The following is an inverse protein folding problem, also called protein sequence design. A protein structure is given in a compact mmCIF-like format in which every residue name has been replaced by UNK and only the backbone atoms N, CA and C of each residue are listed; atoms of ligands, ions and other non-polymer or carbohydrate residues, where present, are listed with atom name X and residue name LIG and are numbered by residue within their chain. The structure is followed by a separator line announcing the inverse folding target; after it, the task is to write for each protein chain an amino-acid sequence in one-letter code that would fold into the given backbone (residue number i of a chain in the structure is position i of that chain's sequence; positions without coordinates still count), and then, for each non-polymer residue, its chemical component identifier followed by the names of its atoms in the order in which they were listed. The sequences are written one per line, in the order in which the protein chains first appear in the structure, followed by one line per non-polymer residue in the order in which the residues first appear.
data_IF_805727534041
#
_entry.id   IF_805727534041
#
_cell.length_a   1.000
_cell.length_b   1.000
_cell.length_c   1.000
_cell.angle_alpha   90.00
_cell.angle_beta   90.00
_cell.angle_gamma   90.00
#
_symmetry.space_group_name_H-M   'P 1'
#
loop_
_entity.id
_entity.type
_entity.pdbx_description
1 polymer ?
#
# COMPACT_ATOMS: atom_id res chain seq x y z
N UNK A 1 -19.11 -16.46 -24.66
CA UNK A 1 -18.15 -15.58 -24.47
C UNK A 1 -18.58 -15.21 -22.84
N UNK A 2 -17.65 -15.74 -21.47
CA UNK A 2 -17.43 -15.97 -20.83
C UNK A 2 -17.90 -14.27 -20.36
N UNK A 3 -18.58 -14.04 -19.09
CA UNK A 3 -19.09 -12.97 -18.11
C UNK A 3 -17.64 -12.26 -17.56
N UNK A 4 -17.07 -13.46 -17.38
CA UNK A 4 -15.35 -12.74 -16.32
C UNK A 4 -14.79 -12.35 -17.95
N UNK A 5 -14.40 -12.36 -19.00
CA UNK A 5 -14.05 -11.29 -19.80
C UNK A 5 -14.19 -10.49 -20.34
N UNK A 6 -15.72 -10.25 -20.74
CA UNK A 6 -16.69 -8.81 -20.95
C UNK A 6 -16.11 -7.85 -19.45
N UNK A 7 -16.53 -8.72 -18.39
CA UNK A 7 -16.16 -7.63 -16.98
C UNK A 7 -15.20 -7.24 -16.68
N UNK A 8 -13.74 -7.97 -17.80
CA UNK A 8 -12.21 -7.51 -17.00
C UNK A 8 -12.10 -7.08 -18.64
N UNK A 9 -12.68 -6.70 -19.62
CA UNK A 9 -12.77 -5.59 -20.81
C UNK A 9 -13.09 -4.83 -20.40
N UNK A 10 -14.41 -4.46 -20.04
CA UNK A 10 -14.83 -3.21 -19.44
C UNK A 10 -13.95 -2.49 -18.21
N UNK A 11 -13.60 -3.48 -17.28
CA UNK A 11 -12.98 -2.52 -16.13
C UNK A 11 -11.37 -2.36 -16.97
N UNK A 12 -10.84 -2.79 -17.98
CA UNK A 12 -9.70 -2.45 -19.02
C UNK A 12 -10.08 -0.99 -19.16
N UNK A 13 -11.03 -0.79 -19.98
CA UNK A 13 -11.71 0.07 -20.82
C UNK A 13 -11.71 1.36 -20.23
N UNK A 14 -12.40 1.32 -18.78
CA UNK A 14 -12.89 2.18 -17.88
C UNK A 14 -11.78 2.80 -17.32
N UNK A 15 -10.96 1.96 -17.37
CA UNK A 15 -9.12 2.18 -16.70
C UNK A 15 -8.62 3.30 -17.53
N UNK A 16 -8.25 2.42 -18.96
CA UNK A 16 -7.82 3.20 -20.08
C UNK A 16 -8.65 4.07 -20.55
N UNK A 17 -9.76 4.66 -20.21
CA UNK A 17 -9.92 5.77 -21.13
C UNK A 17 -10.06 6.71 -20.04
N UNK A 18 -9.88 6.16 -18.86
CA UNK A 18 -9.86 7.64 -18.12
C UNK A 18 -8.17 8.35 -17.66
N UNK A 19 -7.49 7.84 -18.00
CA UNK A 19 -5.89 7.99 -18.13
C UNK A 19 -5.36 8.76 -19.20
N UNK A 20 -6.59 9.49 -20.34
CA UNK A 20 -6.29 10.11 -21.47
C UNK A 20 -5.98 12.26 -20.94
N UNK A 21 -6.30 12.03 -19.65
CA UNK A 21 -6.92 13.47 -19.10
C UNK A 21 -6.27 14.26 -17.74
N UNK A 22 -5.50 12.86 -17.05
CA UNK A 22 -5.24 12.98 -15.17
C UNK A 22 -4.00 13.72 -15.14
N UNK A 23 -3.71 14.24 -14.44
CA UNK A 23 -2.25 14.61 -14.39
C UNK A 23 -1.73 13.76 -13.40
N UNK A 24 -0.27 12.65 -13.82
CA UNK A 24 -0.04 11.97 -13.50
C UNK A 24 1.34 12.41 -12.56
N UNK A 25 1.20 11.88 -11.30
CA UNK A 25 2.20 11.89 -10.22
C UNK A 25 3.04 10.89 -9.74
N UNK A 26 4.23 10.91 -9.69
CA UNK A 26 4.54 9.56 -9.07
C UNK A 26 5.01 10.24 -7.56
N UNK A 27 4.50 8.99 -6.71
CA UNK A 27 4.78 9.37 -5.03
C UNK A 27 5.83 7.46 -4.84
N UNK A 28 6.83 8.15 -3.85
CA UNK A 28 7.85 7.28 -2.87
C UNK A 28 7.13 7.29 -1.67
N UNK A 29 6.37 6.45 -1.25
CA UNK A 29 6.44 6.41 0.70
C UNK A 29 7.35 4.92 1.26
N UNK A 30 7.51 5.76 2.58
CA UNK A 30 8.69 4.52 3.45
C UNK A 30 7.76 4.60 4.22
N UNK A 31 7.24 3.56 5.23
CA UNK A 31 6.48 3.35 6.54
C UNK A 31 7.57 2.24 7.23
N UNK A 32 7.08 2.71 8.88
CA UNK A 32 7.36 1.61 9.80
C UNK A 32 6.54 1.19 10.40
N UNK A 33 6.60 -0.25 11.52
CA UNK A 33 5.48 -0.80 12.36
C UNK A 33 5.84 -0.05 13.83
N UNK A 34 5.30 1.09 14.06
CA UNK A 34 6.00 1.58 15.81
C UNK A 34 5.31 0.53 16.43
N UNK A 35 4.62 -0.06 16.51
CA UNK A 35 4.18 -1.32 17.36
C UNK A 35 4.94 -2.23 17.54
N UNK A 36 5.38 -2.69 16.40
CA UNK A 36 6.95 -3.95 16.18
C UNK A 36 8.06 -3.54 17.31
N UNK A 37 8.25 -2.47 16.26
CA UNK A 37 9.55 -1.93 17.02
C UNK A 37 9.56 -1.54 18.48
N UNK A 38 8.80 -1.04 19.27
CA UNK A 38 8.28 -1.08 21.00
C UNK A 38 8.38 -2.05 21.63
N UNK A 39 7.27 -3.02 21.26
CA UNK A 39 6.66 -3.76 22.15
C UNK A 39 6.62 -5.44 21.43
N UNK A 40 7.16 -5.63 20.39
CA UNK A 40 7.20 -6.96 19.77
C UNK A 40 5.96 -7.38 19.18
N UNK A 41 5.71 -8.39 18.91
CA UNK A 41 4.62 -8.91 18.41
C UNK A 41 4.25 -10.75 18.93
N UNK A 42 3.47 -11.03 19.97
CA UNK A 42 3.33 -12.31 20.29
C UNK A 42 2.61 -13.05 19.00
N UNK A 43 2.09 -12.67 18.41
CA UNK A 43 1.03 -13.21 17.36
C UNK A 43 2.05 -13.76 16.12
N UNK A 44 3.21 -12.79 16.18
CA UNK A 44 4.13 -12.90 15.15
C UNK A 44 5.25 -13.75 15.64
N UNK A 45 5.49 -14.35 16.90
CA UNK A 45 6.70 -14.44 17.67
C UNK A 45 8.03 -13.57 17.45
N UNK A 46 7.87 -12.74 17.74
CA UNK A 46 8.68 -11.17 17.10
C UNK A 46 8.44 -10.28 18.48
N UNK A 47 10.05 -10.14 19.13
CA UNK A 47 10.89 -9.54 20.19
C UNK A 47 10.39 -8.26 19.55
N UNK A 48 10.67 -7.39 20.59
CA UNK A 48 10.75 -6.04 20.51
C UNK A 48 12.15 -5.85 19.85
N UNK A 49 11.62 -4.21 19.07
CA UNK A 49 13.37 -4.27 18.24
C UNK A 49 12.95 -4.39 16.73
N UNK A 50 12.25 -5.29 16.53
CA UNK A 50 12.33 -6.22 15.06
C UNK A 50 12.00 -5.15 14.49
N UNK A 51 12.47 -4.76 13.45
CA UNK A 51 11.68 -3.79 12.42
C UNK A 51 10.95 -4.21 11.11
N UNK A 52 9.63 -3.67 10.89
CA UNK A 52 8.77 -3.63 9.86
C UNK A 52 8.83 -2.49 9.17
N UNK A 53 9.61 -2.71 7.87
CA UNK A 53 9.79 -2.02 6.99
C UNK A 53 8.92 -1.77 5.17
N UNK A 54 8.05 -1.22 5.09
CA UNK A 54 7.11 -1.39 3.72
C UNK A 54 7.96 0.32 3.24
N UNK A 55 8.13 -0.25 1.96
CA UNK A 55 8.42 0.75 0.72
C UNK A 55 7.65 0.42 -0.24
N UNK A 56 6.90 1.90 -0.95
CA UNK A 56 5.62 2.04 -1.96
C UNK A 56 6.60 2.84 -3.08
N UNK A 57 5.60 2.36 -3.91
CA UNK A 57 6.56 3.38 -5.32
C UNK A 57 4.77 3.68 -5.91
N UNK A 58 4.21 5.04 -5.94
CA UNK A 58 2.54 4.71 -6.19
C UNK A 58 2.83 5.89 -7.64
N UNK A 59 2.13 5.54 -8.60
CA UNK A 59 1.37 6.41 -9.81
C UNK A 59 -0.31 6.93 -9.26
N UNK A 60 0.00 7.95 -9.15
CA UNK A 60 -1.23 8.84 -9.24
C UNK A 60 -1.97 9.52 -10.14
N UNK A 61 -3.33 8.95 -10.62
CA UNK A 61 -3.87 9.25 -11.42
C UNK A 61 -4.98 10.60 -11.22
N UNK A 62 -4.83 11.80 -11.18
CA UNK A 62 -5.61 12.84 -10.90
C UNK A 62 -7.15 12.52 -11.35
N UNK A 63 -8.41 12.50 -10.88
CA UNK A 63 -9.12 12.45 -11.18
C UNK A 63 -10.08 13.93 -10.40
N UNK A 64 -10.55 14.50 -11.43
CA UNK A 64 -11.30 16.18 -10.96
C UNK A 64 -12.00 15.97 -9.84
N UNK A 65 -11.49 16.73 -9.01
CA UNK A 65 -12.10 17.35 -7.59
C UNK A 65 -12.20 16.41 -6.81
N UNK A 66 -12.47 15.66 -6.70
CA UNK A 66 -12.66 14.28 -5.68
C UNK A 66 -11.74 13.32 -5.17
N UNK A 67 -10.83 13.49 -5.76
CA UNK A 67 -9.64 12.00 -5.19
C UNK A 67 -9.08 11.73 -6.74
N UNK A 68 -7.77 10.59 -6.38
CA UNK A 68 -7.06 10.62 -7.14
C UNK A 68 -7.16 8.50 -6.95
N UNK A 69 -7.22 8.29 -8.44
CA UNK A 69 -6.49 6.45 -8.30
C UNK A 69 -5.03 6.23 -8.55
N UNK A 70 -4.94 5.52 -7.97
CA UNK A 70 -3.24 4.55 -7.85
C UNK A 70 -3.38 3.31 -8.11
N UNK A 71 -2.23 2.95 -8.54
CA UNK A 71 -2.10 2.02 -9.06
C UNK A 71 -0.21 1.61 -8.23
N UNK A 72 0.09 0.42 -8.01
CA UNK A 72 1.98 0.70 -7.79
C UNK A 72 2.38 -0.77 -7.05
N UNK A 73 3.60 -0.46 -6.47
CA UNK A 73 4.06 -1.79 -6.43
C UNK A 73 4.83 -1.28 -5.08
N UNK A 74 4.97 -2.43 -3.96
CA UNK A 74 5.34 -2.23 -2.42
C UNK A 74 6.46 -3.60 -2.08
N UNK A 75 7.25 -3.51 -1.79
CA UNK A 75 8.09 -4.02 -0.91
C UNK A 75 8.09 -4.03 0.76
N UNK A 76 8.05 -4.77 1.57
CA UNK A 76 7.91 -4.86 2.69
C UNK A 76 8.84 -6.02 3.01
N UNK A 77 9.98 -5.90 4.14
CA UNK A 77 10.96 -6.44 4.89
C UNK A 77 10.48 -6.46 6.37
N UNK A 78 10.77 -7.45 7.17
CA UNK A 78 10.35 -7.73 7.93
C UNK A 78 11.81 -8.35 8.90
N UNK A 79 12.78 -7.78 9.96
CA UNK A 79 13.78 -8.18 10.45
C UNK A 79 12.97 -9.48 11.25
N UNK A 80 13.33 -10.69 11.04
CA UNK A 80 12.65 -12.05 11.72
C UNK A 80 14.18 -12.77 12.08
N UNK A 81 13.90 -14.15 12.82
CA UNK A 81 15.00 -14.62 13.00
C UNK A 81 15.12 -15.51 11.52
N UNK A 82 14.20 -15.55 10.47
CA UNK A 82 13.90 -15.72 9.34
C UNK A 82 13.70 -14.76 8.46
N UNK A 83 14.50 -14.04 7.64
CA UNK A 83 14.03 -12.92 7.05
C UNK A 83 12.84 -13.05 6.07
N UNK A 84 11.80 -12.22 6.46
CA UNK A 84 10.40 -12.33 5.56
C UNK A 84 10.47 -11.56 4.76
N UNK A 85 9.97 -11.19 3.40
CA UNK A 85 9.99 -10.11 2.39
C UNK A 85 9.12 -10.48 1.89
N UNK A 86 8.30 -9.39 1.18
CA UNK A 86 7.13 -9.52 0.32
C UNK A 86 6.90 -8.35 -0.56
N UNK A 87 6.87 -8.75 -1.89
CA UNK A 87 6.59 -7.54 -3.02
C UNK A 87 5.40 -8.20 -3.51
N UNK A 88 4.41 -7.05 -3.74
CA UNK A 88 3.28 -6.88 -3.92
C UNK A 88 2.54 -5.93 -4.95
N UNK A 89 1.64 -5.93 -5.93
CA UNK A 89 1.34 -4.63 -6.63
C UNK A 89 -0.50 -4.46 -5.65
N UNK A 90 -0.15 -3.14 -5.80
CA UNK A 90 -1.42 -2.37 -5.28
C UNK A 90 -2.13 -1.87 -5.92
N UNK A 91 -3.05 -1.39 -5.68
CA UNK A 91 -4.67 -0.29 -6.33
C UNK A 91 -5.16 0.39 -5.40
N UNK A 92 -5.91 1.53 -5.69
CA UNK A 92 -6.61 2.27 -4.62
C UNK A 92 -7.07 3.26 -5.16
N UNK A 93 -7.72 4.33 -3.77
CA UNK A 93 -8.38 5.56 -4.61
C UNK A 93 -8.14 6.13 -3.16
N UNK A 94 -7.74 7.31 -3.61
CA UNK A 94 -7.63 8.37 -2.17
C UNK A 94 -8.42 10.03 -2.46
N UNK A 95 -9.60 10.25 -1.83
CA UNK A 95 -10.28 11.10 -1.20
C UNK A 95 -9.23 12.37 -1.25
N UNK A 96 -9.33 13.25 -1.69
CA UNK A 96 -8.81 14.78 -1.59
C UNK A 96 -9.56 14.98 -0.64
N UNK A 97 -9.24 15.65 0.28
CA UNK A 97 -9.72 16.58 1.57
C UNK A 97 -10.94 16.40 1.90
N UNK A 98 -10.75 15.83 3.24
CA UNK A 98 -11.43 15.76 4.44
C UNK A 98 -11.43 17.33 5.35
N UNK A 99 -10.41 17.56 5.22
CA UNK A 99 -10.03 19.13 5.85
C UNK A 99 -8.44 19.50 4.29
N UNK A 100 -8.20 20.54 4.55
CA UNK A 100 -7.09 21.35 3.30
C UNK A 100 -5.75 20.47 3.59
N UNK A 101 -5.46 19.93 4.40
CA UNK A 101 -4.46 19.34 5.39
C UNK A 101 -4.56 17.44 5.40
N UNK A 102 -5.47 17.00 5.02
CA UNK A 102 -6.07 16.03 5.57
C UNK A 102 -6.21 14.88 4.37
N UNK A 103 -6.07 14.05 3.72
CA UNK A 103 -6.47 13.18 2.81
C UNK A 103 -6.72 11.60 3.09
N UNK A 104 -7.65 11.29 2.43
CA UNK A 104 -8.02 9.37 3.03
C UNK A 104 -7.90 8.36 1.89
N UNK A 105 -7.50 7.74 2.08
CA UNK A 105 -7.72 6.30 0.75
C UNK A 105 -7.75 4.85 1.38
N UNK A 106 -8.04 4.10 0.70
CA UNK A 106 -8.11 2.86 0.77
C UNK A 106 -7.23 1.93 -0.68
N UNK A 107 -6.89 0.58 -0.58
CA UNK A 107 -6.08 0.07 -1.21
C UNK A 107 -6.44 -1.39 -0.94
N UNK A 108 -6.14 -2.38 -2.31
CA UNK A 108 -5.79 -3.75 -2.05
C UNK A 108 -4.85 -3.82 -2.73
N UNK A 109 -3.73 -5.11 -2.19
CA UNK A 109 -2.94 -5.78 -2.94
C UNK A 109 -2.78 -7.25 -3.00
N UNK A 110 -2.06 -7.58 -3.83
CA UNK A 110 -1.83 -9.49 -3.96
C UNK A 110 -0.34 -9.41 -4.64
N UNK A 111 0.16 -9.90 -3.65
CA UNK A 111 1.51 -10.11 -3.13
C UNK A 111 2.31 -11.91 -3.30
N UNK A 112 3.72 -11.93 -3.12
CA UNK A 112 3.99 -13.14 -2.67
C UNK A 112 5.05 -12.58 -2.05
N UNK A 113 4.91 -13.53 -0.98
CA UNK A 113 5.94 -13.32 0.06
C UNK A 113 6.66 -14.47 0.48
N UNK A 114 8.15 -14.43 0.52
CA UNK A 114 8.83 -15.14 0.64
C UNK A 114 9.50 -15.22 2.46
N UNK A 115 9.67 -16.43 3.04
CA UNK A 115 9.63 -17.08 4.49
C UNK A 115 10.96 -17.92 4.23
N UNK A 116 12.52 -18.00 4.37
CA UNK A 116 13.20 -18.62 4.13
C UNK A 116 13.46 -19.25 2.89
N UNK A 117 13.42 -20.73 2.13
CA UNK A 117 13.29 -21.28 1.45
C UNK A 117 11.72 -21.16 0.92
N UNK A 118 10.50 -21.30 1.64
CA UNK A 118 9.58 -20.84 1.13
C UNK A 118 8.66 -19.80 0.27
N UNK A 119 8.06 -19.60 -0.41
CA UNK A 119 7.31 -18.88 -1.30
C UNK A 119 5.64 -18.74 -1.30
N UNK A 120 4.80 -17.48 -0.75
CA UNK A 120 3.72 -17.88 -0.75
C UNK A 120 2.84 -16.71 -1.43
N UNK A 121 1.55 -17.00 -1.96
CA UNK A 121 1.19 -16.32 -1.92
C UNK A 121 0.15 -14.87 -0.75
N UNK A 122 -0.06 -13.61 -1.05
CA UNK A 122 -0.40 -12.97 -0.39
C UNK A 122 -1.58 -12.02 -0.84
N UNK A 123 -2.54 -11.66 -0.02
CA UNK A 123 -3.58 -10.45 -0.47
C UNK A 123 -3.93 -9.74 0.48
N UNK A 124 -4.19 -8.38 0.54
CA UNK A 124 -4.13 -7.62 1.89
C UNK A 124 -5.16 -6.55 1.19
N UNK A 125 -5.64 -5.62 1.88
CA UNK A 125 -6.49 -4.77 2.37
C UNK A 125 -5.74 -2.91 3.21
N UNK A 126 -5.92 -2.26 2.75
CA UNK A 126 -5.25 -1.55 3.82
C UNK A 126 -6.01 0.53 3.92
N UNK A 127 -6.03 1.14 4.81
CA UNK A 127 -6.64 2.30 4.75
C UNK A 127 -4.99 3.25 4.62
N UNK A 128 -4.98 4.43 3.95
CA UNK A 128 -3.93 5.06 4.22
C UNK A 128 -4.55 6.73 4.94
N UNK A 129 -4.32 7.74 5.67
CA UNK A 129 -4.51 8.83 5.49
C UNK A 129 -3.26 9.75 5.62
N UNK A 130 -3.26 10.45 4.92
CA UNK A 130 -2.10 11.59 4.53
C UNK A 130 -2.55 12.76 4.97
N UNK A 131 -1.37 13.33 5.72
CA UNK A 131 -1.24 14.63 6.52
C UNK A 131 -0.24 16.04 5.49
N UNK A 132 -0.65 16.08 4.96
CA UNK A 132 0.34 17.40 4.09
C UNK A 132 1.16 18.07 5.23
N UNK A 133 2.51 17.87 4.80
CA UNK A 133 3.32 18.50 5.84
C UNK A 133 4.06 19.59 5.01
N UNK A 134 4.17 19.50 3.84
CA UNK A 134 4.89 20.23 2.78
C UNK A 134 4.61 20.09 1.48
N UNK A 135 4.19 21.51 0.54
CA UNK A 135 3.81 20.72 -0.84
C UNK A 135 3.99 19.43 -1.34
N UNK A 136 5.70 18.58 -1.16
CA UNK A 136 5.85 17.65 -1.45
C UNK A 136 5.86 16.34 -1.00
N UNK A 137 5.44 16.81 0.62
CA UNK A 137 5.96 15.53 1.56
C UNK A 137 4.49 15.72 2.50
N UNK A 138 4.23 14.30 3.03
CA UNK A 138 3.23 14.00 3.53
C UNK A 138 3.82 13.08 4.60
N UNK A 139 3.37 13.41 5.94
CA UNK A 139 3.09 11.65 7.23
C UNK A 139 1.92 11.04 6.97
N UNK A 140 2.20 9.61 6.76
CA UNK A 140 1.57 8.68 6.24
C UNK A 140 0.85 7.76 7.37
N UNK A 141 0.03 7.56 7.92
CA UNK A 141 -0.70 6.79 8.45
C UNK A 141 -1.42 5.83 8.09
N UNK A 142 -0.98 4.47 7.91
CA UNK A 142 -1.81 3.57 7.73
C UNK A 142 -2.36 2.42 8.38
N UNK A 143 -3.43 1.73 8.21
CA UNK A 143 -3.60 0.42 8.57
C UNK A 143 -3.99 -0.79 7.35
N UNK A 144 -2.78 -1.58 7.55
CA UNK A 144 -3.26 -2.72 6.26
C UNK A 144 -3.20 -4.09 7.13
N UNK A 145 -3.91 -4.92 6.64
CA UNK A 145 -4.40 -6.56 6.84
C UNK A 145 -4.06 -7.14 5.62
N UNK A 146 -2.75 -7.49 5.66
CA UNK A 146 -2.51 -9.05 5.26
C UNK A 146 -3.14 -10.36 5.04
N UNK A 147 -3.44 -11.77 4.24
CA UNK A 147 -3.52 -12.57 4.51
C UNK A 147 -2.50 -13.02 4.39
N UNK A 148 -1.60 -13.73 5.02
CA UNK A 148 -0.53 -14.82 4.37
C UNK A 148 -1.06 -16.11 4.45
N UNK A 149 -1.19 -16.67 3.29
CA UNK A 149 -1.63 -18.57 3.25
C UNK A 149 -1.04 -19.12 3.88
N UNK A 150 0.30 -18.98 3.94
CA UNK A 150 1.44 -19.71 5.00
C UNK A 150 1.36 -19.76 6.26
N UNK A 151 0.75 -18.48 6.72
CA UNK A 151 0.48 -18.76 8.41
C UNK A 151 -0.87 -18.78 8.23
N UNK A 152 -1.54 -18.84 7.29
CA UNK A 152 -3.09 -19.12 7.43
C UNK A 152 -4.01 -18.03 8.45
N UNK A 153 -3.42 -17.01 8.28
CA UNK A 153 -4.01 -15.98 9.55
C UNK A 153 -3.93 -14.52 8.48
N UNK A 154 -4.58 -13.43 9.44
CA UNK A 154 -5.10 -12.20 8.87
C UNK A 154 -3.66 -11.42 10.13
N UNK A 155 -2.99 -11.04 9.00
CA UNK A 155 -1.59 -10.07 9.71
C UNK A 155 -2.05 -8.37 9.87
N UNK A 156 -2.91 -8.02 11.23
CA UNK A 156 -3.08 -6.73 11.39
C UNK A 156 -2.16 -5.82 11.41
N UNK A 157 -1.57 -4.56 10.67
CA UNK A 157 -0.17 -3.47 11.37
C UNK A 157 -1.14 -2.16 10.80
N UNK A 158 -0.18 -1.56 11.80
CA UNK A 158 -0.52 0.29 11.98
C UNK A 158 1.28 0.63 11.71
N UNK A 159 1.22 1.34 10.64
CA UNK A 159 2.36 1.75 10.19
C UNK A 159 2.22 3.21 9.97
N UNK A 160 3.35 4.15 10.70
CA UNK A 160 3.63 5.58 10.32
C UNK A 160 4.96 5.37 9.51
N UNK A 161 4.72 6.43 8.32
CA UNK A 161 5.99 6.70 7.73
C UNK A 161 5.94 8.04 6.67
N UNK A 162 6.29 8.22 5.81
CA UNK A 162 6.31 9.98 5.07
C UNK A 162 6.14 9.45 3.67
N UNK A 163 5.93 10.07 2.91
CA UNK A 163 5.64 10.05 1.38
C UNK A 163 5.97 11.43 0.88
N UNK A 164 6.32 11.01 -0.27
CA UNK A 164 7.13 12.32 -0.81
C UNK A 164 6.83 12.31 -2.60
N UNK A 165 5.97 13.09 -3.07
CA UNK A 165 5.70 13.09 -4.13
C UNK A 165 6.95 13.85 -5.05
N UNK A 166 7.65 12.62 -6.23
CA UNK A 166 8.54 13.21 -6.75
C UNK A 166 8.62 13.59 -8.30
N UNK A 167 7.51 13.38 -8.85
CA UNK A 167 7.00 14.24 -10.28
C UNK A 167 5.78 14.58 -10.24
N UNK A 168 5.44 15.70 -11.10
CA UNK A 168 4.46 15.75 -12.10
C UNK A 168 4.93 15.26 -13.22
N UNK A 169 4.33 14.25 -14.00
CA UNK A 169 4.60 13.83 -14.99
C UNK A 169 3.63 14.55 -16.31
#
# INVERSE_FOLDING_TARGET
MNALFMLSYMLATLLCGQVAKAQEQVSFQLQLDPILLVAGSESRDLEPRNIDALLKIKWEFAQAKKGYTHFGGSYELIDMPTDYHRFALEGGYTFNQLFDYLSWGFYADLGLSNYGAATDFTYGFGLDFNFRVHEHLNLVLSQQTTRDTMLQTFIGKFLIGVQVELAKL
#
